data_IF_071600793015
#
_entry.id   IF_071600793015
#
_cell.length_a   1.000
_cell.length_b   1.000
_cell.length_c   1.000
_cell.angle_alpha   90.00
_cell.angle_beta   90.00
_cell.angle_gamma   90.00
#
_symmetry.space_group_name_H-M   'P 1'
#
loop_
_entity.id
_entity.type
_entity.pdbx_description
1 polymer ?
#
# COMPACT_ATOMS: atom_id res chain seq x y z
N UNK A 1 9.09 23.31 13.13
CA UNK A 1 9.64 21.92 12.63
C UNK A 1 9.05 21.26 12.19
N UNK A 2 7.72 21.46 11.82
CA UNK A 2 7.08 20.64 10.82
C UNK A 2 7.50 21.08 9.28
N UNK A 3 7.39 22.34 9.29
CA UNK A 3 8.00 22.89 8.03
C UNK A 3 9.45 22.78 7.28
N UNK A 4 10.15 22.77 8.60
CA UNK A 4 11.93 22.39 8.26
C UNK A 4 11.40 20.48 7.88
N UNK A 5 10.69 19.54 8.33
CA UNK A 5 10.60 18.56 7.73
C UNK A 5 9.76 18.76 6.46
N UNK A 6 8.84 19.18 5.80
CA UNK A 6 8.30 19.36 4.77
C UNK A 6 9.38 19.77 3.78
N UNK A 7 10.12 20.91 4.22
CA UNK A 7 11.17 21.64 3.57
C UNK A 7 12.45 20.60 2.62
N UNK A 8 12.56 19.83 4.18
CA UNK A 8 13.94 18.81 4.11
C UNK A 8 13.24 17.55 3.15
N UNK A 9 12.04 17.12 3.10
CA UNK A 9 11.52 16.05 2.04
C UNK A 9 11.84 16.39 0.28
N UNK A 10 10.67 17.97 0.46
CA UNK A 10 11.14 18.89 -1.56
C UNK A 10 12.18 19.07 -1.22
N UNK A 11 13.13 19.32 -1.00
CA UNK A 11 14.85 19.65 -0.96
C UNK A 11 15.70 17.57 -1.26
N UNK A 12 15.10 16.80 -0.64
CA UNK A 12 15.33 15.33 -1.11
C UNK A 12 14.62 15.11 -2.27
N UNK A 13 13.39 15.44 -2.01
CA UNK A 13 12.69 14.52 -3.67
C UNK A 13 13.37 15.12 -4.87
N UNK A 14 13.65 16.85 -4.86
CA UNK A 14 13.93 17.27 -5.70
C UNK A 14 15.54 17.10 -6.36
N UNK A 15 16.54 16.44 -5.53
CA UNK A 15 17.59 16.01 -5.28
C UNK A 15 17.95 14.81 -5.98
N UNK A 16 16.90 13.76 -5.53
CA UNK A 16 16.68 12.38 -5.50
C UNK A 16 15.24 12.15 -6.81
N UNK A 17 14.46 13.03 -6.81
CA UNK A 17 13.35 12.86 -7.80
C UNK A 17 12.67 11.38 -8.23
N UNK A 18 12.52 10.72 -9.00
CA UNK A 18 11.76 9.78 -9.58
C UNK A 18 12.82 8.05 -9.06
N UNK A 19 13.95 8.55 -8.62
CA UNK A 19 14.99 7.50 -8.43
C UNK A 19 15.21 7.24 -6.39
N UNK A 20 14.51 8.47 -6.11
CA UNK A 20 14.48 8.04 -4.34
C UNK A 20 12.99 7.49 -4.62
N UNK A 21 11.92 8.10 -5.23
CA UNK A 21 10.59 7.37 -5.47
C UNK A 21 11.04 5.82 -5.37
N UNK A 22 12.07 5.80 -6.44
CA UNK A 22 11.86 4.49 -6.97
C UNK A 22 12.01 3.53 -5.86
N UNK A 23 13.28 3.73 -4.90
CA UNK A 23 13.74 2.99 -3.67
C UNK A 23 13.19 3.31 -2.61
N UNK A 24 12.71 4.34 -2.25
CA UNK A 24 11.53 4.23 -1.18
C UNK A 24 10.32 3.28 -1.40
N UNK A 25 9.37 3.30 -2.64
CA UNK A 25 8.82 2.29 -2.67
C UNK A 25 8.87 1.01 -3.45
N UNK A 26 10.43 0.96 -3.61
CA UNK A 26 10.73 -0.46 -3.27
C UNK A 26 11.06 -1.30 -2.24
N UNK A 27 11.49 -0.69 -1.24
CA UNK A 27 11.92 -0.85 0.36
C UNK A 27 10.75 -1.07 0.89
N UNK A 28 9.77 -0.25 0.98
CA UNK A 28 8.93 0.04 1.88
C UNK A 28 7.85 -1.06 1.58
N UNK A 29 7.72 -1.49 -0.15
CA UNK A 29 7.27 -2.69 0.09
C UNK A 29 7.98 -4.18 0.49
N UNK A 30 9.00 -4.23 0.73
CA UNK A 30 9.94 -5.56 1.05
C UNK A 30 10.37 -5.52 2.55
N UNK A 31 10.38 -4.25 3.29
CA UNK A 31 10.67 -4.13 4.73
C UNK A 31 10.18 -3.09 5.78
N UNK A 32 10.77 -1.91 4.85
CA UNK A 32 10.69 -0.60 5.82
C UNK A 32 8.96 -0.19 5.77
N UNK A 33 8.82 1.03 7.07
CA UNK A 33 8.27 1.65 7.06
C UNK A 33 7.34 2.44 6.10
N UNK A 34 8.42 3.47 5.75
CA UNK A 34 8.57 4.73 5.43
C UNK A 34 7.42 4.91 4.14
N UNK A 35 6.14 5.23 4.00
CA UNK A 35 5.66 5.36 2.73
C UNK A 35 5.94 5.69 1.90
N UNK A 36 5.60 5.69 0.21
CA UNK A 36 6.05 6.38 -0.64
C UNK A 36 5.49 7.71 -1.00
N UNK A 37 4.13 7.41 -0.07
CA UNK A 37 3.70 8.86 -0.05
C UNK A 37 3.81 10.20 0.15
N UNK A 38 5.30 9.94 1.17
CA UNK A 38 5.60 11.04 1.25
C UNK A 38 6.51 11.97 0.20
N UNK A 39 6.72 11.10 -0.90
CA UNK A 39 7.45 11.96 -2.40
C UNK A 39 6.36 11.78 -3.29
N UNK A 40 5.63 10.91 -3.54
CA UNK A 40 4.16 11.39 -4.19
C UNK A 40 3.28 12.48 -4.24
N UNK A 41 3.41 12.75 -2.71
CA UNK A 41 2.31 14.07 -2.37
C UNK A 41 3.20 15.11 -2.96
N UNK A 42 4.49 15.68 -2.61
CA UNK A 42 4.93 16.87 -3.53
C UNK A 42 5.03 16.72 -4.54
N UNK A 43 5.63 15.81 -5.07
CA UNK A 43 5.94 15.41 -6.35
C UNK A 43 4.50 15.33 -7.88
N UNK A 44 3.42 15.15 -7.21
CA UNK A 44 2.58 15.38 -7.59
C UNK A 44 2.10 16.24 -7.80
N UNK A 45 2.11 17.00 -6.56
CA UNK A 45 1.33 19.20 -6.44
C UNK A 45 2.50 19.78 -7.22
N UNK A 46 3.70 18.96 -7.40
CA UNK A 46 4.55 19.51 -7.89
C UNK A 46 4.57 19.98 -9.85
N UNK A 47 3.72 18.46 -10.25
CA UNK A 47 3.72 18.05 -11.52
C UNK A 47 2.42 18.43 -12.06
N UNK A 48 1.56 19.11 -11.16
CA UNK A 48 0.43 19.79 -11.43
C UNK A 48 -0.04 20.12 -12.53
N UNK A 49 -1.06 19.89 -13.54
CA UNK A 49 -1.53 19.91 -14.70
C UNK A 49 -0.94 19.35 -15.86
N UNK A 50 0.15 18.65 -15.50
CA UNK A 50 1.40 17.74 -16.33
C UNK A 50 0.85 15.91 -16.45
N UNK A 51 -0.43 15.71 -17.38
CA UNK A 51 -0.02 14.29 -17.44
C UNK A 51 1.12 13.43 -17.70
N UNK A 52 1.94 13.63 -18.45
CA UNK A 52 2.99 12.77 -18.40
C UNK A 52 3.99 12.74 -17.36
N UNK A 53 4.10 13.87 -16.73
CA UNK A 53 4.79 13.91 -15.31
C UNK A 53 4.08 13.05 -14.03
N UNK A 54 2.81 13.32 -14.29
CA UNK A 54 2.04 12.41 -13.25
C UNK A 54 1.93 10.74 -13.45
N UNK A 55 1.93 10.66 -14.53
CA UNK A 55 1.80 9.47 -15.03
C UNK A 55 3.22 8.57 -14.66
N UNK A 56 4.23 9.41 -15.30
CA UNK A 56 5.98 8.84 -14.62
C UNK A 56 5.65 8.50 -13.12
N UNK A 57 5.34 9.81 -12.27
CA UNK A 57 5.33 9.32 -10.99
C UNK A 57 4.62 7.85 -10.30
N UNK A 58 2.95 7.91 -10.98
CA UNK A 58 2.17 6.47 -10.53
C UNK A 58 2.76 5.19 -10.69
N UNK A 59 3.91 5.24 -12.66
CA UNK A 59 4.06 4.38 -13.20
C UNK A 59 5.88 3.94 -11.75
N UNK A 60 6.55 4.72 -12.02
CA UNK A 60 7.51 4.88 -11.37
C UNK A 60 7.36 4.04 -9.20
N UNK A 61 6.30 4.34 -8.73
CA UNK A 61 5.69 4.40 -7.67
C UNK A 61 5.42 2.78 -7.43
N UNK A 62 4.48 2.48 -8.75
CA UNK A 62 3.88 1.09 -8.71
C UNK A 62 5.11 0.01 -8.96
N UNK A 63 5.95 0.14 -10.18
CA UNK A 63 6.47 -1.20 -10.70
C UNK A 63 7.69 -1.21 -9.68
N UNK A 64 8.40 -0.15 -9.04
CA UNK A 64 9.33 -0.33 -8.01
C UNK A 64 8.57 -0.89 -6.95
N UNK A 65 7.25 -0.32 -6.41
CA UNK A 65 6.76 -0.94 -4.67
C UNK A 65 6.26 -2.65 -5.52
N UNK A 66 5.77 -3.16 -6.89
CA UNK A 66 6.09 -4.57 -6.93
C UNK A 66 7.10 -4.91 -7.21
N UNK A 67 8.63 -4.47 -7.70
CA UNK A 67 9.79 -4.90 -7.89
C UNK A 67 10.18 -5.05 -6.08
N UNK A 68 10.11 -4.32 -5.06
CA UNK A 68 10.74 -4.50 -4.07
C UNK A 68 9.35 -5.64 -3.02
N UNK A 69 8.14 -5.59 -3.54
CA UNK A 69 7.50 -6.82 -2.94
C UNK A 69 7.93 -8.08 -3.55
N UNK A 70 8.73 -8.31 -4.62
CA UNK A 70 9.40 -9.42 -4.55
C UNK A 70 10.55 -9.73 -4.22
N UNK A 71 11.21 -9.23 -3.07
CA UNK A 71 12.21 -9.05 -2.27
C UNK A 71 11.27 -9.32 -1.00
N UNK A 72 9.94 -8.78 -0.60
CA UNK A 72 9.62 -10.20 0.41
C UNK A 72 8.94 -11.14 -0.07
N UNK A 73 8.24 -11.29 -1.12
CA UNK A 73 7.71 -12.58 -1.56
C UNK A 73 9.19 -13.69 -1.26
N UNK A 74 10.36 -13.43 -1.83
CA UNK A 74 11.07 -14.08 -1.68
C UNK A 74 11.77 -14.40 -0.11
N UNK A 75 11.54 -13.39 0.87
CA UNK A 75 12.17 -13.47 2.35
C UNK A 75 10.82 -14.20 2.61
N UNK A 76 9.84 -14.30 2.46
CA UNK A 76 9.11 -15.24 2.85
C UNK A 76 9.00 -17.06 2.42
N UNK A 77 9.41 -16.50 1.11
CA UNK A 77 9.83 -18.10 0.66
C UNK A 77 11.06 -18.89 1.21
N UNK A 78 11.95 -17.89 1.66
CA UNK A 78 12.96 -18.64 2.22
C UNK A 78 13.43 -18.72 3.80
N UNK A 79 12.45 -17.60 4.40
CA UNK A 79 12.43 -17.64 6.06
C UNK A 79 11.38 -18.10 6.23
N UNK A 80 9.94 -18.22 5.72
CA UNK A 80 9.20 -19.10 6.30
C UNK A 80 8.14 -18.48 6.82
N UNK A 81 7.34 -19.03 7.33
CA UNK A 81 6.15 -18.41 8.55
C UNK A 81 6.51 -18.52 9.86
N UNK A 82 7.71 -19.28 10.61
CA UNK A 82 8.17 -18.33 11.45
C UNK A 82 9.17 -17.47 11.61
N UNK A 83 9.57 -16.90 10.51
CA UNK A 83 10.06 -15.78 10.56
C UNK A 83 8.81 -14.72 10.42
N UNK A 84 8.07 -14.79 9.62
CA UNK A 84 6.93 -13.60 9.41
C UNK A 84 6.34 -13.81 10.77
N UNK A 85 6.13 -14.73 11.43
CA UNK A 85 5.10 -14.80 12.41
C UNK A 85 6.41 -13.76 13.93
N UNK A 86 7.39 -13.53 13.57
CA UNK A 86 8.05 -12.84 14.45
C UNK A 86 7.61 -11.18 14.26
N UNK A 87 7.29 -10.75 13.09
CA UNK A 87 6.70 -9.51 12.57
C UNK A 87 5.53 -8.94 12.54
N UNK A 88 4.98 -10.06 12.02
CA UNK A 88 3.24 -9.84 12.08
C UNK A 88 2.43 -11.23 13.07
N UNK A 89 1.57 -10.52 13.87
CA UNK A 89 1.04 -11.39 14.65
C UNK A 89 0.15 -12.55 13.67
N UNK A 90 0.44 -13.52 14.50
CA UNK A 90 -0.12 -14.81 13.91
C UNK A 90 -1.60 -14.87 13.74
N UNK A 91 -2.03 -14.04 14.06
CA UNK A 91 -3.75 -13.90 13.59
C UNK A 91 -3.76 -13.45 12.39
N UNK A 92 -3.16 -12.83 11.90
CA UNK A 92 -3.24 -11.78 10.71
C UNK A 92 -2.39 -13.15 9.34
N UNK A 93 -1.76 -13.81 9.92
CA UNK A 93 -1.04 -14.60 9.06
C UNK A 93 -2.33 -15.71 8.95
N UNK A 94 -2.28 -15.97 9.48
CA UNK A 94 -3.94 -17.09 9.43
C UNK A 94 -4.95 -16.51 8.34
N UNK A 95 -4.89 -15.17 8.57
CA UNK A 95 -6.59 -14.65 7.86
C UNK A 95 -6.16 -14.37 6.82
N UNK A 96 -4.74 -13.96 6.46
CA UNK A 96 -4.15 -13.96 4.91
C UNK A 96 -4.42 -15.12 4.30
N UNK A 97 -3.86 -16.36 5.00
CA UNK A 97 -3.89 -17.75 4.69
C UNK A 97 -5.33 -17.98 3.90
N UNK A 98 -6.72 -17.77 5.05
CA UNK A 98 -7.90 -18.09 4.64
C UNK A 98 -8.03 -17.10 3.45
N UNK A 99 -8.25 -16.07 3.44
CA UNK A 99 -8.35 -15.21 2.30
C UNK A 99 -7.05 -15.81 0.80
N UNK A 100 -6.18 -15.99 0.63
CA UNK A 100 -5.94 -16.46 -0.40
C UNK A 100 -6.40 -18.02 -0.72
N UNK A 101 -6.53 -19.07 0.27
CA UNK A 101 -7.37 -20.36 0.36
C UNK A 101 -8.39 -20.34 -0.16
N UNK A 102 -9.37 -19.34 0.07
CA UNK A 102 -10.39 -19.08 -0.15
C UNK A 102 -11.07 -18.29 -1.66
N UNK A 103 -10.14 -17.09 -1.76
CA UNK A 103 -10.37 -16.08 -2.71
C UNK A 103 -8.94 -16.21 -3.82
N UNK A 104 -8.18 -16.94 -3.79
CA UNK A 104 -7.12 -17.07 -4.58
C UNK A 104 -6.53 -15.76 -4.91
N UNK A 105 -6.34 -15.71 -6.10
CA UNK A 105 -5.69 -14.30 -6.75
C UNK A 105 -6.31 -13.32 -6.05
N UNK A 106 -7.71 -13.48 -5.96
CA UNK A 106 -8.44 -12.01 -5.85
C UNK A 106 -8.18 -11.54 -4.31
N UNK A 107 -7.94 -12.91 -3.52
CA UNK A 107 -7.61 -12.63 -2.32
C UNK A 107 -6.46 -11.43 -1.99
N UNK A 108 -5.31 -11.74 -3.25
CA UNK A 108 -4.26 -10.83 -3.18
C UNK A 108 -5.38 -9.49 -2.96
N UNK A 109 -5.71 -9.06 -3.85
CA UNK A 109 -5.97 -7.81 -4.67
C UNK A 109 -6.73 -7.07 -3.90
N UNK A 110 -7.98 -7.97 -3.05
CA UNK A 110 -8.49 -7.23 -1.56
C UNK A 110 -7.95 -7.20 -0.98
N UNK A 111 -6.65 -7.85 -0.34
CA UNK A 111 -5.77 -7.78 0.69
C UNK A 111 -4.91 -6.04 0.74
N UNK A 112 -4.61 -6.01 -0.83
CA UNK A 112 -3.61 -4.96 -1.88
C UNK A 112 -4.28 -3.39 -1.47
N UNK A 113 -5.91 -3.70 -1.49
CA UNK A 113 -6.54 -2.42 -1.63
C UNK A 113 -7.07 -2.30 0.29
N UNK A 114 -7.02 -3.69 0.98
CA UNK A 114 -7.09 -3.41 2.74
C UNK A 114 -6.02 -2.52 2.69
N UNK A 115 -6.29 -2.33 4.50
CA UNK A 115 -4.99 -1.50 5.22
C UNK A 115 -4.31 -2.32 5.61
N UNK A 116 -3.73 -3.46 4.99
CA UNK A 116 -3.06 -4.46 5.53
C UNK A 116 -1.77 -3.77 4.92
N UNK A 117 -0.63 -3.90 5.81
CA UNK A 117 1.00 -3.51 5.25
C UNK A 117 1.06 -4.12 4.04
N UNK A 118 1.54 -3.55 2.96
CA UNK A 118 1.25 -4.43 1.86
C UNK A 118 2.83 -5.33 1.74
N UNK A 119 3.51 -5.16 3.01
CA UNK A 119 4.90 -5.97 2.89
C UNK A 119 4.47 -7.35 3.54
N UNK A 120 3.67 -7.08 4.42
CA UNK A 120 2.78 -8.93 5.53
C UNK A 120 2.29 -9.83 4.25
N UNK A 121 1.54 -8.86 3.59
CA UNK A 121 0.77 -9.89 2.26
C UNK A 121 2.50 -10.34 1.54
N UNK A 122 3.16 -9.31 1.25
CA UNK A 122 4.13 -10.44 0.03
C UNK A 122 4.75 -11.31 0.68
N UNK A 123 5.12 -11.50 2.54
CA UNK A 123 6.19 -12.39 2.94
C UNK A 123 5.13 -13.48 2.98
N UNK A 124 3.70 -12.95 3.48
CA UNK A 124 2.60 -14.10 3.94
C UNK A 124 2.14 -14.84 2.34
N UNK A 125 2.28 -13.92 1.27
CA UNK A 125 2.09 -14.73 -0.18
C UNK A 125 3.24 -15.72 -0.71
N UNK A 126 4.71 -15.67 -0.38
CA UNK A 126 6.00 -15.91 -0.47
C UNK A 126 5.87 -17.29 0.73
N UNK A 127 5.55 -17.34 2.36
CA UNK A 127 5.64 -18.17 2.80
C UNK A 127 4.35 -19.40 2.37
N UNK A 128 3.28 -18.83 1.29
CA UNK A 128 2.25 -20.02 1.23
C UNK A 128 2.31 -20.48 -0.38
N UNK A 129 4.04 -20.12 -0.33
CA UNK A 129 3.91 -20.73 -2.09
C UNK A 129 3.31 -20.49 -2.99
N UNK A 130 2.36 -18.97 -2.95
CA UNK A 130 1.40 -18.82 -4.38
C UNK A 130 1.97 -18.66 -5.42
N UNK A 131 1.48 -18.72 -6.33
CA UNK A 131 2.05 -18.47 -7.97
C UNK A 131 2.56 -16.60 -7.89
N UNK A 132 3.56 -16.53 -8.29
CA UNK A 132 3.97 -15.39 -8.09
C UNK A 132 3.40 -14.61 -9.22
N UNK A 133 2.87 -15.10 -10.71
CA UNK A 133 3.04 -14.12 -11.53
C UNK A 133 1.21 -13.70 -11.09
N UNK A 134 0.25 -14.21 -10.49
CA UNK A 134 -1.16 -13.77 -9.71
C UNK A 134 -0.14 -13.00 -9.02
N UNK A 135 0.53 -12.75 -8.13
CA UNK A 135 1.04 -12.19 -7.11
C UNK A 135 1.43 -10.87 -7.72
N UNK A 136 2.03 -10.95 -8.88
CA UNK A 136 2.44 -9.63 -9.67
C UNK A 136 1.30 -9.05 -10.45
N UNK A 137 0.80 -9.18 -11.07
CA UNK A 137 -0.43 -8.89 -11.59
C UNK A 137 -1.69 -8.20 -10.59
N UNK A 138 -1.62 -9.08 -9.45
CA UNK A 138 -2.56 -7.91 -8.05
C UNK A 138 -2.10 -7.46 -7.61
N UNK A 139 -0.60 -7.35 -7.56
CA UNK A 139 0.14 -6.08 -7.13
C UNK A 139 0.09 -5.01 -7.63
N UNK A 140 0.42 -5.09 -9.65
CA UNK A 140 0.25 -4.14 -10.21
C UNK A 140 -1.47 -3.51 -10.25
N UNK A 141 -2.40 -4.08 -10.33
CA UNK A 141 -3.82 -3.49 -10.46
C UNK A 141 -3.55 -2.97 -8.79
N UNK A 142 -3.51 -3.51 -7.34
CA UNK A 142 -3.80 -2.66 -6.18
C UNK A 142 -2.84 -1.59 -6.13
N UNK A 143 -1.55 -1.62 -6.35
CA UNK A 143 -0.51 -0.29 -6.35
C UNK A 143 -0.85 0.48 -7.11
N UNK A 144 -1.15 0.13 -8.26
CA UNK A 144 -1.65 0.66 -10.23
C UNK A 144 -2.88 2.15 -9.14
N UNK A 145 -3.90 0.96 -8.37
CA UNK A 145 -4.74 1.69 -8.39
C UNK A 145 -4.99 2.86 -7.07
N UNK A 146 -3.99 2.26 -6.23
CA UNK A 146 -3.66 3.47 -5.06
C UNK A 146 -3.11 4.39 -5.37
N UNK A 147 -1.79 3.86 -6.47
CA UNK A 147 -0.79 5.54 -6.54
C UNK A 147 -1.66 6.21 -7.82
N UNK A 148 -2.43 5.54 -8.33
CA UNK A 148 -3.05 6.14 -9.41
C UNK A 148 -4.00 7.24 -8.64
N UNK A 149 -4.87 6.39 -8.27
CA UNK A 149 -6.15 7.45 -7.36
C UNK A 149 -5.42 9.03 -6.70
N UNK A 150 -4.57 8.93 -6.08
CA UNK A 150 -3.44 9.58 -5.07
C UNK A 150 -2.92 10.66 -6.16
N UNK A 151 -1.76 9.97 -6.92
CA UNK A 151 -1.55 11.00 -8.24
C UNK A 151 -2.40 11.85 -9.15
N UNK A 152 -3.40 11.03 -9.68
CA UNK A 152 -4.29 11.93 -10.23
C UNK A 152 -5.07 13.06 -9.36
N UNK A 153 -5.45 12.34 -8.45
CA UNK A 153 -6.38 13.28 -7.06
C UNK A 153 -5.44 14.75 -7.38
N UNK A 154 -3.89 14.01 -6.54
CA UNK A 154 -3.04 15.57 -6.23
C UNK A 154 -2.97 16.59 -7.48
N UNK A 155 -2.01 15.70 -8.29
CA UNK A 155 -1.95 16.03 -9.72
C UNK A 155 -2.71 16.98 -10.71
N UNK A 156 -3.61 16.83 -10.52
CA UNK A 156 -5.16 17.59 -11.04
C UNK A 156 -6.16 18.39 -10.59
N UNK A 157 -6.21 18.40 -9.08
CA UNK A 157 -7.13 18.61 -8.27
C UNK A 157 -6.66 19.20 -6.82
N UNK A 158 -5.11 19.49 -6.48
CA UNK A 158 -4.23 19.33 -5.69
C UNK A 158 -5.07 20.68 -4.97
N UNK A 159 -5.04 21.90 -5.58
CA UNK A 159 -5.25 23.39 -5.26
C UNK A 159 -6.68 22.87 -4.42
N UNK A 160 -7.76 22.34 -5.54
CA UNK A 160 -8.66 22.07 -4.40
C UNK A 160 -9.05 21.16 -3.65
N UNK A 161 -8.15 20.38 -3.68
CA UNK A 161 -7.96 19.51 -2.05
C UNK A 161 -6.92 19.78 -1.22
N UNK A 162 -6.17 20.81 -1.28
CA UNK A 162 -5.90 21.36 -0.29
C UNK A 162 -6.67 22.37 0.31
N UNK A 163 -7.62 23.11 -0.34
CA UNK A 163 -8.40 24.32 0.38
C UNK A 163 -9.51 23.38 0.94
N UNK A 164 -9.70 21.92 0.14
CA UNK A 164 -11.37 20.95 0.72
C UNK A 164 -10.52 20.71 2.49
N UNK A 165 -8.98 20.43 2.65
CA UNK A 165 -8.37 20.14 3.55
C UNK A 165 -8.63 21.30 4.68
N UNK A 166 -8.93 22.53 4.80
CA UNK A 166 -8.94 23.29 4.90
C UNK A 166 -10.07 23.53 5.84
N UNK A 167 -11.35 22.94 5.47
CA UNK A 167 -12.71 22.78 5.52
C UNK A 167 -12.98 22.26 6.85
N UNK A 168 -13.27 22.70 7.99
CA UNK A 168 -13.59 21.23 9.10
C UNK A 168 -15.29 21.01 8.39
N UNK A 169 -15.86 20.80 7.86
CA UNK A 169 -16.53 19.95 7.62
C UNK A 169 -16.59 18.66 6.88
N UNK A 170 -15.27 19.19 5.45
CA UNK A 170 -14.39 17.81 5.37
C UNK A 170 -13.87 16.55 6.39
N UNK A 171 -13.54 17.34 7.64
CA UNK A 171 -12.54 16.31 8.39
C UNK A 171 -13.96 15.55 9.39
N UNK A 172 -15.01 16.09 9.32
CA UNK A 172 -16.35 15.64 10.25
C UNK A 172 -17.10 14.68 8.89
N UNK A 173 -17.66 14.96 8.03
CA UNK A 173 -17.91 14.28 6.66
C UNK A 173 -16.78 13.03 6.61
N UNK A 174 -15.61 13.09 6.81
CA UNK A 174 -14.61 12.40 5.91
C UNK A 174 -14.55 11.46 7.51
N UNK A 175 -14.60 11.92 8.85
CA UNK A 175 -14.76 10.41 9.92
C UNK A 175 -15.78 10.09 10.13
N UNK A 176 -17.04 10.54 9.68
CA UNK A 176 -17.98 10.06 9.62
C UNK A 176 -18.24 8.27 8.83
N UNK A 177 -17.69 8.92 7.55
CA UNK A 177 -17.50 7.98 6.56
C UNK A 177 -16.57 7.01 6.44
N UNK A 178 -15.14 7.35 6.92
CA UNK A 178 -13.91 6.55 7.52
C UNK A 178 -14.61 5.28 8.78
N UNK A 179 -15.48 5.86 9.62
CA UNK A 179 -15.75 5.30 10.81
C UNK A 179 -17.16 4.02 10.18
N UNK A 180 -17.81 4.55 9.38
CA UNK A 180 -18.87 3.62 8.60
C UNK A 180 -18.61 2.57 7.85
N UNK A 181 -17.03 2.55 7.02
CA UNK A 181 -16.45 1.99 6.40
C UNK A 181 -15.78 1.27 7.06
N UNK A 182 -15.35 1.68 8.45
CA UNK A 182 -14.18 1.05 8.92
C UNK A 182 -14.88 -0.25 10.18
N UNK A 183 -16.27 0.39 10.57
CA UNK A 183 -16.63 -0.69 11.76
C UNK A 183 -17.07 -2.08 10.55
N UNK A 184 -17.87 -2.05 9.71
CA UNK A 184 -18.21 -3.19 8.96
C UNK A 184 -16.80 -3.95 8.63
N UNK A 185 -15.65 -2.99 7.83
CA UNK A 185 -14.32 -3.75 7.88
C UNK A 185 -14.08 -4.65 8.54
N UNK A 186 -14.02 -4.20 10.16
CA UNK A 186 -13.34 -4.44 11.33
C UNK A 186 -14.03 -5.92 11.58
N UNK A 187 -15.56 -5.43 11.52
CA UNK A 187 -16.22 -6.69 11.99
C UNK A 187 -16.10 -8.38 10.86
N UNK A 188 -16.02 -7.45 9.59
CA UNK A 188 -15.75 -8.66 8.80
C UNK A 188 -14.46 -9.24 8.99
N UNK A 189 -13.31 -8.59 9.02
CA UNK A 189 -11.72 -8.98 9.67
C UNK A 189 -11.77 -9.22 11.04
N UNK A 190 -12.33 -9.31 12.16
CA UNK A 190 -12.42 -10.01 13.13
C UNK A 190 -13.29 -11.85 12.96
N UNK A 191 -14.29 -11.29 11.81
CA UNK A 191 -14.58 -12.78 11.82
C UNK A 191 -14.59 -13.49 11.08
N UNK A 192 -13.18 -13.25 10.43
CA UNK A 192 -12.11 -13.93 9.46
C UNK A 192 -11.03 -14.94 10.39
N UNK A 193 -12.00 -15.30 11.64
CA UNK A 193 -11.52 -16.53 12.46
C UNK A 193 -11.54 -17.63 12.09
N UNK A 194 -10.97 -18.61 11.54
CA UNK A 194 -10.94 -20.08 10.98
C UNK A 194 -11.37 -20.38 12.19
N UNK A 195 -13.16 -21.10 11.89
CA UNK A 195 -13.52 -22.50 13.35
C UNK A 195 -13.07 -23.57 13.19
N UNK A 196 -12.71 -23.94 14.42
CA UNK A 196 -12.12 -25.05 14.98
C UNK A 196 -12.33 -26.58 13.70
N UNK A 197 -13.24 -26.11 12.93
CA UNK A 197 -13.97 -27.10 12.33
C UNK A 197 -13.33 -27.09 10.55
N UNK A 198 -12.73 -26.20 10.55
CA UNK A 198 -11.96 -25.77 9.51
C UNK A 198 -10.81 -26.44 8.89
N UNK A 199 -10.50 -27.27 9.46
CA UNK A 199 -9.16 -27.88 9.97
C UNK A 199 -9.19 -29.11 8.93
N UNK A 200 -10.01 -29.30 8.18
CA UNK A 200 -10.37 -31.09 7.28
C UNK A 200 -9.85 -30.54 5.83
#
# INVERSE_FOLDING_TARGET
MLSQIVDSIIDWADNWGLIGLAIISSSEAMFQPAPPDLLIIPMALAAQGSFLDIAVIILVATFSSVLGSLGGYAIGVYAGRPVLEKFVKSTTVSKLDYIFLKYGSMGIFIAAISPIPYKALAWAAGSSNMDIRLFIAAGIMGRGIRFGLEGIILGFYGEEFLNLLSNPWFWLFGGILTTALFLPFNAWWSGLILSPDDEL
#
